data_IF_180166853148
#
_entry.id   IF_180166853148
#
_cell.length_a   1.000
_cell.length_b   1.000
_cell.length_c   1.000
_cell.angle_alpha   90.00
_cell.angle_beta   90.00
_cell.angle_gamma   90.00
#
_symmetry.space_group_name_H-M   'P 1'
#
loop_
_entity.id
_entity.type
_entity.pdbx_description
1 polymer ?
#
# COMPACT_ATOMS: atom_id res chain seq x y z
N UNK A 1 12.37 25.61 -0.25
CA UNK A 1 12.92 24.01 -0.93
C UNK A 1 11.93 23.78 -1.78
N UNK A 2 12.54 23.25 -2.58
CA UNK A 2 11.90 22.84 -3.61
C UNK A 2 11.36 21.52 -3.49
N UNK A 3 10.05 21.02 -3.24
CA UNK A 3 9.33 20.00 -3.01
C UNK A 3 9.32 19.07 -3.94
N UNK A 4 10.47 18.18 -3.87
CA UNK A 4 11.06 17.21 -4.57
C UNK A 4 9.51 16.43 -5.25
N UNK A 5 8.92 16.30 -6.17
CA UNK A 5 7.96 15.66 -6.72
C UNK A 5 8.27 14.30 -6.56
N UNK A 6 7.56 13.51 -5.63
CA UNK A 6 8.32 11.78 -5.28
C UNK A 6 7.65 11.45 -6.40
N UNK A 7 8.40 10.90 -7.06
CA UNK A 7 7.94 9.85 -8.96
C UNK A 7 7.07 9.27 -8.11
N UNK A 8 5.56 9.39 -8.38
CA UNK A 8 4.88 8.46 -7.73
C UNK A 8 5.17 6.99 -9.03
N UNK A 9 5.23 5.82 -8.66
CA UNK A 9 5.57 4.22 -8.50
C UNK A 9 4.30 3.22 -9.38
N UNK A 10 3.44 4.16 -9.38
CA UNK A 10 2.48 3.06 -9.01
C UNK A 10 0.93 4.12 -9.49
N UNK A 11 0.07 3.02 -10.27
CA UNK A 11 -1.09 3.33 -10.84
C UNK A 11 -2.45 2.51 -10.61
N UNK A 12 -3.55 2.98 -10.47
CA UNK A 12 -4.91 2.28 -10.12
C UNK A 12 -5.19 1.48 -12.06
N UNK A 13 -5.44 -0.12 -11.84
CA UNK A 13 -5.82 0.07 -13.23
C UNK A 13 -6.76 -1.07 -12.55
N UNK A 14 -7.82 -2.09 -13.73
CA UNK A 14 -8.48 -3.42 -13.36
C UNK A 14 -7.51 -4.16 -12.87
N UNK A 15 -8.06 -4.98 -11.70
CA UNK A 15 -7.52 -6.37 -11.57
C UNK A 15 -7.82 -7.29 -11.80
N UNK A 16 -6.94 -8.39 -11.69
CA UNK A 16 -7.50 -9.80 -11.70
C UNK A 16 -7.80 -10.46 -10.34
N UNK A 17 -7.50 -9.89 -9.61
CA UNK A 17 -8.22 -10.17 -7.98
C UNK A 17 -9.42 -9.92 -7.42
N UNK A 18 -9.52 -8.79 -7.40
CA UNK A 18 -10.79 -8.16 -7.49
C UNK A 18 -10.94 -6.23 -7.48
N UNK A 19 -12.20 -6.11 -8.12
CA UNK A 19 -12.29 -4.59 -8.61
C UNK A 19 -10.92 -3.99 -9.84
N UNK A 20 -10.62 -3.16 -8.88
CA UNK A 20 -9.11 -2.21 -8.89
C UNK A 20 -8.15 -2.61 -8.67
N UNK A 21 -6.90 -2.85 -9.00
CA UNK A 21 -5.77 -2.98 -8.06
C UNK A 21 -5.04 -1.85 -8.31
N UNK A 22 -3.49 -1.57 -7.37
CA UNK A 22 -2.33 -1.08 -7.61
C UNK A 22 -1.24 -1.64 -8.51
N UNK A 23 -1.09 -1.02 -9.03
CA UNK A 23 0.36 -1.58 -10.35
C UNK A 23 1.49 -0.72 -10.44
N UNK A 24 2.75 -1.35 -10.78
CA UNK A 24 3.34 -0.64 -10.46
C UNK A 24 4.30 -0.28 -11.88
N UNK A 25 4.11 1.16 -12.06
CA UNK A 25 4.62 1.74 -13.19
C UNK A 25 5.90 1.99 -13.41
N UNK A 26 7.14 1.48 -12.69
CA UNK A 26 8.45 1.16 -12.77
C UNK A 26 9.14 -0.20 -12.05
N UNK A 27 10.23 -0.49 -11.61
CA UNK A 27 10.74 -1.57 -11.10
C UNK A 27 10.81 -0.81 -10.19
N UNK A 28 10.41 -1.32 -8.45
CA UNK A 28 11.00 -0.93 -7.48
C UNK A 28 11.52 -2.09 -6.74
N UNK A 29 12.14 -1.49 -6.06
CA UNK A 29 13.70 -1.99 -5.16
C UNK A 29 13.09 -2.77 -3.96
N UNK A 30 13.66 -3.95 -3.61
CA UNK A 30 13.52 -4.29 -2.04
C UNK A 30 13.31 -3.15 -1.40
N UNK A 31 12.59 -2.73 -0.05
CA UNK A 31 12.45 -2.06 0.79
C UNK A 31 12.20 -0.43 0.27
N UNK A 32 11.91 -0.14 -0.95
CA UNK A 32 11.83 1.00 -1.49
C UNK A 32 10.05 1.20 -1.29
N UNK A 33 10.32 2.79 -0.52
CA UNK A 33 8.79 3.06 -0.47
C UNK A 33 7.93 3.52 -1.55
N UNK A 34 6.78 3.23 -1.59
CA UNK A 34 6.18 3.20 -2.36
C UNK A 34 5.26 4.80 -2.30
N UNK A 35 4.73 4.89 -1.34
CA UNK A 35 3.82 5.48 -0.39
C UNK A 35 2.92 5.56 0.57
N UNK A 36 2.02 6.69 0.92
CA UNK A 36 1.47 6.64 2.08
C UNK A 36 -0.22 5.77 2.28
N UNK A 37 -0.34 5.10 2.16
CA UNK A 37 -1.64 4.47 1.90
C UNK A 37 -2.59 4.73 3.28
N UNK A 38 -1.98 5.08 3.98
CA UNK A 38 -2.49 5.55 5.90
C UNK A 38 -2.37 5.98 6.78
N UNK A 39 -3.16 7.24 6.93
CA UNK A 39 -2.89 8.34 7.80
C UNK A 39 -3.94 8.21 8.77
N UNK A 40 -3.54 8.44 10.18
CA UNK A 40 -4.69 8.94 11.33
C UNK A 40 -4.25 10.10 11.39
N UNK A 41 -4.86 10.73 11.53
CA UNK A 41 -5.59 12.57 11.78
C UNK A 41 -6.21 12.85 12.49
N UNK A 42 -5.74 13.55 13.54
CA UNK A 42 -6.59 14.38 15.07
C UNK A 42 -6.62 13.41 16.14
N UNK A 43 -5.82 12.12 16.02
CA UNK A 43 -5.79 11.00 16.89
C UNK A 43 -7.40 10.24 16.65
N UNK A 44 -8.11 10.17 15.85
CA UNK A 44 -8.82 9.04 15.72
C UNK A 44 -10.26 8.94 14.11
N UNK A 45 -9.41 9.91 13.46
CA UNK A 45 -9.58 10.03 12.26
C UNK A 45 -9.04 9.22 11.25
N UNK A 46 -9.15 7.83 10.43
CA UNK A 46 -8.70 7.36 9.98
C UNK A 46 -8.78 7.71 8.67
N UNK A 47 -7.56 8.35 8.24
CA UNK A 47 -7.71 8.19 6.67
C UNK A 47 -7.03 7.44 5.62
N UNK A 48 -7.57 6.86 4.97
CA UNK A 48 -6.82 5.79 3.22
C UNK A 48 -6.72 6.11 2.36
N UNK A 49 -5.83 6.63 1.61
CA UNK A 49 -5.74 7.54 -0.17
C UNK A 49 -6.55 6.86 -0.59
N UNK A 50 -7.09 8.00 -1.41
CA UNK A 50 -8.09 7.65 -2.39
C UNK A 50 -7.34 6.79 -3.77
N UNK A 51 -6.16 6.69 -3.70
CA UNK A 51 -5.62 5.95 -4.51
C UNK A 51 -4.35 4.53 -4.31
N UNK A 52 -3.72 4.67 -3.23
CA UNK A 52 -3.06 3.59 -2.76
C UNK A 52 -3.42 2.82 -1.41
N UNK A 53 -4.03 3.58 -0.64
CA UNK A 53 -5.02 2.72 0.46
C UNK A 53 -6.46 2.05 0.00
N UNK A 54 -6.82 2.79 -1.00
CA UNK A 54 -8.35 2.65 -1.22
C UNK A 54 -7.81 1.51 -1.79
N UNK A 55 -6.79 1.24 -2.92
CA UNK A 55 -7.29 0.12 -4.46
C UNK A 55 -6.54 -1.15 -4.07
N UNK A 56 -5.18 -0.82 -3.42
CA UNK A 56 -3.95 -1.97 -3.38
C UNK A 56 -5.28 -3.37 -1.96
N UNK A 57 -4.75 -4.26 -3.39
CA UNK A 57 -5.93 -5.57 -2.51
C UNK A 57 -4.88 -6.63 -1.72
N UNK A 58 -5.78 -7.75 -1.63
CA UNK A 58 -5.00 -8.47 -0.50
C UNK A 58 -4.15 -9.49 -1.41
N UNK A 59 -3.56 -9.87 -0.46
CA UNK A 59 -2.32 -11.80 -0.73
C UNK A 59 -1.82 -11.78 0.14
N UNK A 60 -2.32 -13.52 0.62
CA UNK A 60 -1.11 -13.66 1.59
C UNK A 60 -0.02 -14.19 1.28
N UNK A 61 0.65 -14.24 -0.10
CA UNK A 61 2.29 -13.88 -0.62
C UNK A 61 2.27 -12.60 -0.87
N UNK A 62 1.99 -11.63 -0.14
CA UNK A 62 1.79 -10.25 -0.92
C UNK A 62 3.61 -10.08 -1.29
N UNK A 63 3.66 -8.72 -2.15
CA UNK A 63 4.75 -8.10 -2.43
C UNK A 63 5.32 -7.04 -1.77
N UNK A 64 4.22 -6.68 -0.87
CA UNK A 64 4.23 -4.85 -0.13
C UNK A 64 3.69 -5.26 1.31
N UNK A 65 4.25 -4.81 2.06
CA UNK A 65 4.09 -4.32 3.83
C UNK A 65 3.67 -2.80 3.92
N UNK A 66 3.25 -2.85 5.16
CA UNK A 66 2.73 -1.39 5.88
C UNK A 66 3.86 -1.27 7.36
N UNK A 67 4.65 -0.14 7.16
CA UNK A 67 5.24 0.11 7.90
C UNK A 67 5.19 1.34 8.65
N UNK A 68 5.08 1.18 10.00
CA UNK A 68 4.93 2.66 10.69
C UNK A 68 5.97 3.67 11.10
N UNK A 69 5.31 4.52 10.39
CA UNK A 69 6.66 5.79 10.05
C UNK A 69 6.59 6.30 11.84
N UNK A 70 8.03 6.42 11.95
CA UNK A 70 8.48 6.63 13.32
C UNK A 70 8.14 7.98 13.53
N UNK A 71 7.61 8.52 15.02
CA UNK A 71 7.00 9.82 15.25
C UNK A 71 5.99 9.98 14.66
N UNK A 72 5.23 9.36 14.12
CA UNK A 72 3.86 10.25 13.19
C UNK A 72 3.12 8.97 12.99
N UNK A 73 1.87 10.04 12.90
CA UNK A 73 0.62 9.15 12.71
C UNK A 73 -0.15 8.44 11.27
N UNK A 74 1.56 8.47 10.83
CA UNK A 74 1.28 7.26 9.22
C UNK A 74 1.94 6.17 8.84
N UNK A 75 1.42 5.33 7.83
CA UNK A 75 2.15 4.14 7.57
C UNK A 75 2.15 4.11 6.46
N UNK A 76 3.69 3.76 5.66
CA UNK A 76 3.79 3.55 4.42
C UNK A 76 4.25 2.51 3.93
N UNK A 77 4.20 2.11 2.53
CA UNK A 77 4.00 1.14 1.95
C UNK A 77 5.04 0.44 1.47
N UNK A 78 6.00 -0.05 1.68
CA UNK A 78 7.31 -0.73 1.21
C UNK A 78 7.16 -1.97 0.73
N UNK A 79 8.01 -2.39 -0.60
CA UNK A 79 8.41 -3.65 -1.28
C UNK A 79 9.04 -4.28 -0.41
N UNK A 80 8.64 -5.31 -0.38
CA UNK A 80 8.99 -6.95 0.24
C UNK A 80 10.50 -7.24 -0.34
N UNK A 81 10.22 -7.01 -1.56
CA UNK A 81 11.85 -7.81 -2.79
C UNK A 81 11.20 -6.96 -3.80
N UNK A 82 12.79 -7.39 -5.10
CA UNK A 82 12.40 -5.93 -6.15
C UNK A 82 11.20 -6.73 -7.03
N UNK A 83 10.12 -5.51 -7.31
CA UNK A 83 9.59 -5.40 -7.85
C UNK A 83 9.12 -5.34 -9.57
N UNK A 84 8.70 -5.50 -10.39
CA UNK A 84 9.08 -5.75 -11.91
C UNK A 84 8.04 -4.90 -11.91
N UNK A 85 8.45 -3.76 -12.90
CA UNK A 85 6.74 -2.63 -13.77
C UNK A 85 6.04 -3.54 -14.25
N UNK A 86 4.91 -3.47 -13.86
CA UNK A 86 3.46 -3.87 -14.31
C UNK A 86 2.93 -5.08 -13.58
N UNK A 87 3.56 -5.55 -11.93
CA UNK A 87 3.31 -6.21 -11.45
C UNK A 87 2.42 -5.21 -10.56
N UNK A 88 1.03 -6.27 -10.11
CA UNK A 88 -0.09 -6.01 -9.05
C UNK A 88 0.59 -5.93 -7.50
N UNK A 89 0.66 -4.83 -6.76
CA UNK A 89 0.86 -4.55 -5.54
C UNK A 89 0.34 -4.86 -4.65
N UNK A 90 0.12 -5.72 -3.88
CA UNK A 90 -0.73 -5.98 -2.82
C UNK A 90 0.06 -6.50 -1.12
N UNK A 91 -0.82 -6.20 -0.76
CA UNK A 91 -0.46 -6.43 0.88
C UNK A 91 -1.11 -7.24 1.80
N UNK A 92 -1.06 -7.61 2.91
CA UNK A 92 -1.56 -8.97 3.69
C UNK A 92 -1.95 -8.03 4.77
N UNK A 93 -3.76 -8.31 4.27
CA UNK A 93 -4.77 -7.34 5.30
C UNK A 93 -4.62 -7.70 7.04
N UNK A 94 -4.15 -8.74 7.11
CA UNK A 94 -4.02 -9.95 8.45
C UNK A 94 -2.96 -8.92 9.33
N UNK A 95 -1.76 -8.55 8.62
CA UNK A 95 -0.77 -7.69 8.92
C UNK A 95 -1.16 -6.08 8.74
N UNK A 96 -1.97 -5.83 8.75
CA UNK A 96 -2.41 -4.25 8.63
C UNK A 96 -2.24 -3.65 10.23
N UNK A 97 -2.53 -2.40 10.53
CA UNK A 97 -3.04 -2.08 12.12
C UNK A 97 -4.36 -2.39 12.71
N UNK A 98 -4.24 -2.83 13.65
CA UNK A 98 -5.43 -3.66 14.85
C UNK A 98 -6.63 -2.84 14.35
N UNK A 99 -6.76 -1.53 14.05
CA UNK A 99 -7.95 -0.99 13.94
C UNK A 99 -8.27 -0.48 12.44
N UNK A 100 -7.73 -0.99 11.79
CA UNK A 100 -8.14 -1.53 9.87
C UNK A 100 -8.76 -3.14 10.23
N UNK A 101 -10.17 -3.13 10.00
CA UNK A 101 -10.64 -4.30 9.58
C UNK A 101 -10.02 -5.61 8.69
N UNK A 102 -9.72 -6.67 9.28
CA UNK A 102 -9.22 -7.33 8.73
C UNK A 102 -9.79 -8.87 7.77
N UNK A 103 -9.24 -9.51 7.18
CA UNK A 103 -10.17 -10.13 6.05
C UNK A 103 -11.21 -11.23 6.64
N UNK A 104 -12.39 -11.24 6.02
CA UNK A 104 -12.74 -12.94 6.55
C UNK A 104 -12.07 -13.85 6.32
N UNK A 105 -12.11 -15.18 6.83
CA UNK A 105 -11.29 -16.46 6.14
C UNK A 105 -11.31 -16.52 4.92
N UNK A 106 -12.16 -16.66 4.07
CA UNK A 106 -13.25 -16.17 2.42
C UNK A 106 -12.19 -15.87 1.41
N UNK A 107 -11.50 -14.48 1.89
CA UNK A 107 -10.39 -13.53 1.13
C UNK A 107 -9.46 -13.63 1.04
N UNK A 108 -8.92 -15.13 0.24
CA UNK A 108 -7.54 -15.26 -0.17
C UNK A 108 -6.49 -14.32 -0.78
#
# INVERSE_FOLDING_TARGET
>A
MSSQHEIVKYEVQESGIHGKGVFAVANISKDEVIGVPLEVKYVVYIHITEDLGKWINHSWNANTKLFKIDGQNKWELKALDNIKKGTELTMDYRDTPWFIKKPTIWYK
#
